data_IF_462601862353
#
_entry.id   IF_462601862353
#
_cell.length_a   1.000
_cell.length_b   1.000
_cell.length_c   1.000
_cell.angle_alpha   90.00
_cell.angle_beta   90.00
_cell.angle_gamma   90.00
#
_symmetry.space_group_name_H-M   'P 1'
#
loop_
_entity.id
_entity.type
_entity.pdbx_description
1 polymer ?
#
# COMPACT_ATOMS: atom_id res chain seq x y z
N UNK A 1 -19.40 9.67 -3.72
CA UNK A 1 -18.41 9.09 -3.88
C UNK A 1 -16.72 9.51 -4.23
N UNK A 2 -16.08 9.80 -3.42
CA UNK A 2 -14.64 10.49 -3.81
C UNK A 2 -13.60 9.55 -3.61
N UNK A 3 -12.43 9.40 -4.79
CA UNK A 3 -11.68 8.77 -4.76
C UNK A 3 -9.90 9.42 -3.47
N UNK A 4 -10.07 8.91 -2.93
CA UNK A 4 -9.01 9.77 -2.34
C UNK A 4 -7.58 9.54 -1.93
N UNK A 5 -7.12 8.07 -2.15
CA UNK A 5 -5.91 7.64 -2.37
C UNK A 5 -5.75 6.81 -3.67
N UNK A 6 -4.74 7.12 -4.57
CA UNK A 6 -4.34 6.00 -5.60
C UNK A 6 -2.83 6.45 -6.06
N UNK A 7 -2.18 4.92 -5.92
CA UNK A 7 -0.79 4.69 -6.10
C UNK A 7 -0.56 3.73 -7.24
N UNK A 8 0.36 4.31 -8.26
CA UNK A 8 0.31 3.28 -9.33
C UNK A 8 2.23 3.62 -9.69
N UNK A 9 3.12 2.51 -9.55
CA UNK A 9 3.99 2.33 -9.81
C UNK A 9 4.45 0.96 -10.59
N UNK A 10 5.18 1.25 -11.79
CA UNK A 10 5.46 -0.04 -12.32
C UNK A 10 6.74 0.18 -13.33
N UNK A 11 7.57 -0.50 -12.78
CA UNK A 11 8.94 -0.97 -13.62
C UNK A 11 8.68 -2.43 -14.28
N UNK A 12 10.04 -2.21 -15.39
CA UNK A 12 9.85 -3.41 -15.77
C UNK A 12 10.69 -4.86 -14.89
N UNK A 13 10.25 -5.59 -15.57
CA UNK A 13 10.38 -7.10 -14.76
C UNK A 13 11.68 -7.76 -14.70
N UNK A 14 12.26 -7.16 -15.59
CA UNK A 14 14.05 -7.05 -15.20
C UNK A 14 14.94 -6.69 -14.70
N UNK A 15 14.40 -5.44 -14.19
CA UNK A 15 14.88 -4.19 -13.24
C UNK A 15 15.79 -4.16 -12.53
N UNK A 16 16.91 -4.18 -12.08
CA UNK A 16 17.93 -5.04 -11.41
C UNK A 16 17.74 -4.50 -10.11
N UNK A 17 16.65 -3.23 -9.77
CA UNK A 17 15.97 -2.77 -8.58
C UNK A 17 14.98 -3.43 -7.72
N UNK A 18 14.43 -4.97 -8.64
CA UNK A 18 12.85 -5.73 -8.67
C UNK A 18 12.31 -5.81 -7.49
N UNK A 19 13.47 -5.81 -6.31
CA UNK A 19 13.39 -6.22 -5.45
C UNK A 19 12.75 -4.92 -4.19
N UNK A 20 13.04 -3.82 -4.77
CA UNK A 20 13.01 -2.46 -3.97
C UNK A 20 11.64 -2.10 -5.10
N UNK A 21 12.06 -2.22 -6.37
CA UNK A 21 11.12 -1.50 -7.36
C UNK A 21 10.07 -2.90 -8.14
N UNK A 22 9.34 -2.87 -9.36
CA UNK A 22 8.47 -3.83 -9.79
C UNK A 22 6.94 -3.37 -10.21
N UNK A 23 5.89 -3.82 -9.54
CA UNK A 23 4.41 -3.20 -9.31
C UNK A 23 3.97 -2.86 -8.03
N UNK A 24 3.36 -1.39 -8.52
CA UNK A 24 2.71 -1.31 -6.97
C UNK A 24 1.35 -1.11 -7.48
N UNK A 25 0.18 -1.39 -7.50
CA UNK A 25 -1.39 -0.48 -7.53
C UNK A 25 -1.91 -0.65 -6.38
N UNK A 26 -2.26 0.80 -5.84
CA UNK A 26 -3.09 1.08 -4.90
C UNK A 26 -4.45 1.90 -5.12
N UNK A 27 -5.70 1.36 -5.34
CA UNK A 27 -6.74 2.21 -5.82
C UNK A 27 -7.49 2.02 -4.65
N UNK A 28 -8.32 3.16 -4.14
CA UNK A 28 -8.81 3.22 -2.90
C UNK A 28 -10.21 3.84 -3.50
N UNK A 29 -11.31 3.70 -2.52
CA UNK A 29 -12.91 3.94 -2.96
C UNK A 29 -13.42 4.93 -1.44
N UNK A 30 -13.34 5.57 -1.20
CA UNK A 30 -14.29 6.21 -0.22
C UNK A 30 -15.81 6.43 0.20
N UNK A 31 -16.49 5.96 0.77
CA UNK A 31 -17.94 5.94 1.06
C UNK A 31 -18.03 6.74 2.19
N UNK A 32 -18.49 8.04 2.44
CA UNK A 32 -18.61 8.64 3.31
C UNK A 32 -20.63 9.46 3.95
N UNK A 33 -20.77 9.22 4.43
CA UNK A 33 -22.32 9.17 5.14
C UNK A 33 -21.93 10.28 6.18
N UNK A 34 -22.54 11.54 6.03
CA UNK A 34 -21.94 12.86 6.64
C UNK A 34 -23.56 13.44 7.20
N UNK A 35 -23.76 13.61 8.39
CA UNK A 35 -24.74 14.92 8.89
C UNK A 35 -24.36 15.74 9.11
N UNK A 36 -25.13 17.26 8.91
CA UNK A 36 -24.33 18.37 10.17
C UNK A 36 -25.65 19.11 10.19
N UNK A 37 -25.44 19.84 11.74
CA UNK A 37 -26.54 20.82 12.15
C UNK A 37 -26.27 21.97 12.82
N UNK A 38 -26.91 22.96 12.17
CA UNK A 38 -26.60 24.39 13.12
C UNK A 38 -27.51 24.26 14.22
N UNK A 39 -26.13 24.58 15.72
CA UNK A 39 -26.51 24.86 16.72
C UNK A 39 -27.09 26.15 17.21
N UNK A 40 -26.21 27.04 16.38
CA UNK A 40 -26.85 28.58 16.86
C UNK A 40 -26.56 29.31 15.65
N UNK A 41 -27.41 30.48 15.42
CA UNK A 41 -27.02 31.47 14.45
C UNK A 41 -25.77 31.35 13.70
N UNK A 42 -24.71 31.56 14.57
CA UNK A 42 -23.46 31.37 14.56
C UNK A 42 -22.39 30.03 14.66
N UNK A 43 -22.74 28.93 14.64
CA UNK A 43 -22.20 27.92 15.47
C UNK A 43 -23.11 26.44 14.75
N UNK A 44 -22.26 25.88 13.85
CA UNK A 44 -22.75 24.38 12.93
C UNK A 44 -21.75 23.34 13.07
N UNK A 45 -22.08 22.24 13.53
CA UNK A 45 -21.31 20.63 13.76
C UNK A 45 -21.45 19.75 12.98
N UNK A 46 -20.73 19.29 12.27
CA UNK A 46 -20.94 18.33 11.06
C UNK A 46 -20.52 16.68 11.65
N UNK A 47 -20.92 15.99 11.60
CA UNK A 47 -19.92 14.91 11.50
C UNK A 47 -20.45 13.66 10.70
N UNK A 48 -19.86 12.68 10.54
CA UNK A 48 -19.65 11.44 9.11
C UNK A 48 -18.77 10.49 9.32
N UNK A 49 -19.03 9.28 8.63
CA UNK A 49 -18.34 8.36 8.70
C UNK A 49 -17.95 7.79 7.66
N UNK A 50 -16.84 7.09 7.49
CA UNK A 50 -16.07 6.90 6.19
C UNK A 50 -15.54 5.18 6.05
N UNK A 51 -16.34 4.66 5.11
CA UNK A 51 -15.77 3.70 4.55
C UNK A 51 -14.78 3.43 3.54
N UNK A 52 -13.83 3.09 3.56
CA UNK A 52 -13.05 3.32 2.28
C UNK A 52 -12.66 1.49 1.94
N UNK A 53 -12.83 1.70 0.86
CA UNK A 53 -12.45 0.07 0.00
C UNK A 53 -11.24 0.51 -0.34
N UNK A 54 -10.29 -0.93 -0.35
CA UNK A 54 -9.02 -0.91 -0.62
C UNK A 54 -8.73 -1.61 -1.65
N UNK A 55 -8.49 -1.95 -2.89
CA UNK A 55 -7.64 -3.01 -3.20
C UNK A 55 -6.45 -2.42 -3.79
N UNK A 56 -5.23 -3.71 -3.43
CA UNK A 56 -3.95 -3.47 -3.10
C UNK A 56 -3.19 -4.98 -4.25
N UNK A 57 -2.60 -4.22 -5.34
CA UNK A 57 -1.91 -5.18 -6.05
C UNK A 57 -0.10 -4.97 -5.85
N UNK A 58 0.37 -5.72 -5.56
CA UNK A 58 2.40 -5.71 -5.14
C UNK A 58 3.12 -6.62 -6.22
N UNK A 59 3.96 -6.51 -6.61
CA UNK A 59 4.52 -7.57 -7.22
C UNK A 59 6.57 -7.15 -7.20
N UNK A 60 7.04 -7.77 -6.72
CA UNK A 60 8.50 -7.61 -6.23
C UNK A 60 9.35 -8.86 -7.20
N UNK A 61 10.22 -8.76 -8.12
CA UNK A 61 11.28 -9.17 -8.40
C UNK A 61 12.60 -9.67 -8.23
N UNK A 62 13.55 -10.54 -8.52
CA UNK A 62 14.47 -10.82 -7.89
C UNK A 62 15.78 -9.75 -8.18
N UNK A 63 15.23 -9.12 -9.49
CA UNK A 63 16.60 -8.23 -10.03
C UNK A 63 18.12 -8.66 -9.56
N UNK A 64 18.95 -7.69 -8.89
CA UNK A 64 20.01 -7.93 -8.58
C UNK A 64 20.47 -9.11 -7.58
N UNK A 65 19.68 -9.89 -7.62
CA UNK A 65 19.93 -11.38 -6.13
C UNK A 65 20.10 -12.18 -7.33
N UNK A 66 19.88 -11.98 -9.05
CA UNK A 66 20.17 -13.06 -9.75
C UNK A 66 21.61 -12.68 -10.09
N UNK A 67 22.01 -11.65 -10.41
CA UNK A 67 23.47 -11.76 -10.30
C UNK A 67 24.46 -12.08 -9.28
N UNK A 68 23.84 -11.94 -8.00
CA UNK A 68 24.82 -12.04 -7.37
C UNK A 68 24.64 -13.48 -6.45
N UNK A 69 23.78 -14.15 -6.80
CA UNK A 69 23.48 -15.55 -6.73
C UNK A 69 24.22 -16.29 -7.59
N UNK A 70 24.37 -16.12 -9.03
CA UNK A 70 25.02 -16.82 -10.11
C UNK A 70 26.58 -16.60 -10.19
N UNK A 71 26.63 -15.20 -9.59
CA UNK A 71 28.67 -15.46 -8.77
C UNK A 71 28.47 -15.83 -7.96
N UNK A 72 28.05 -16.12 -6.57
CA UNK A 72 28.14 -17.35 -5.86
C UNK A 72 28.61 -18.82 -6.47
N UNK A 73 27.48 -18.86 -7.39
CA UNK A 73 27.39 -20.53 -7.66
C UNK A 73 28.61 -20.77 -8.65
N UNK A 74 28.83 -19.55 -9.50
CA UNK A 74 30.29 -19.92 -10.27
C UNK A 74 32.35 -20.12 -9.43
N UNK A 75 31.73 -19.51 -8.30
CA UNK A 75 32.92 -19.52 -7.12
C UNK A 75 33.21 -20.83 -6.56
N UNK A 76 31.58 -21.75 -6.31
CA UNK A 76 31.45 -22.82 -5.64
C UNK A 76 31.60 -24.12 -6.61
N UNK A 77 31.72 -23.78 -8.15
CA UNK A 77 32.31 -24.26 -9.52
C UNK A 77 33.20 -24.65 -9.23
N UNK A 78 33.92 -23.31 -9.25
CA UNK A 78 35.34 -23.64 -9.30
C UNK A 78 36.25 -24.32 -8.15
N UNK A 79 35.31 -24.50 -7.12
CA UNK A 79 36.47 -25.33 -5.82
C UNK A 79 35.89 -26.73 -5.40
N UNK A 80 34.70 -27.11 -6.15
CA UNK A 80 33.93 -28.41 -5.52
C UNK A 80 32.99 -29.13 -6.60
N UNK A 81 33.36 -29.93 -7.59
CA UNK A 81 32.94 -30.16 -8.92
C UNK A 81 31.58 -31.03 -8.89
N UNK A 82 31.53 -31.83 -7.81
CA UNK A 82 30.21 -32.98 -7.61
C UNK A 82 28.67 -32.15 -7.03
N UNK A 83 28.98 -31.28 -6.00
CA UNK A 83 27.86 -30.26 -5.87
C UNK A 83 28.02 -29.18 -6.64
N UNK A 84 28.65 -28.61 -7.32
CA UNK A 84 28.60 -27.16 -8.18
C UNK A 84 27.32 -27.59 -9.17
N UNK A 85 27.49 -29.01 -9.63
CA UNK A 85 26.44 -28.70 -10.87
C UNK A 85 24.83 -28.79 -10.34
N UNK A 86 24.73 -29.28 -9.21
CA UNK A 86 23.60 -28.67 -8.67
C UNK A 86 23.17 -27.83 -8.14
N UNK A 87 24.11 -27.06 -7.66
CA UNK A 87 24.48 -25.40 -7.01
C UNK A 87 23.75 -24.12 -8.39
N UNK A 88 24.64 -24.76 -9.62
CA UNK A 88 24.51 -24.03 -10.84
C UNK A 88 23.26 -24.24 -11.53
N UNK A 89 22.57 -25.34 -11.44
CA UNK A 89 21.08 -25.58 -11.81
C UNK A 89 20.32 -25.00 -11.08
N UNK A 90 20.48 -24.40 -9.80
CA UNK A 90 19.18 -23.84 -8.90
C UNK A 90 19.68 -22.56 -9.14
N UNK A 91 20.92 -21.80 -9.48
CA UNK A 91 20.89 -20.57 -9.90
C UNK A 91 20.72 -20.18 -10.60
N UNK A 92 20.72 -20.69 -11.95
CA UNK A 92 19.86 -20.47 -13.36
C UNK A 92 18.16 -21.03 -13.18
N UNK A 93 17.77 -21.06 -12.58
CA UNK A 93 16.33 -20.72 -12.08
C UNK A 93 15.53 -19.90 -11.75
N UNK A 94 16.30 -18.97 -10.84
CA UNK A 94 15.99 -17.56 -10.06
C UNK A 94 16.83 -16.84 -11.45
N UNK A 95 15.99 -15.95 -12.39
CA UNK A 95 16.05 -14.70 -12.69
C UNK A 95 15.68 -13.60 -12.10
N UNK A 96 16.28 -12.57 -13.05
CA UNK A 96 16.07 -11.10 -12.79
C UNK A 96 14.56 -11.18 -12.65
N UNK A 97 13.51 -11.45 -13.31
CA UNK A 97 11.91 -11.69 -13.59
C UNK A 97 11.09 -12.66 -12.73
N UNK A 98 12.07 -12.86 -11.70
CA UNK A 98 11.43 -14.35 -10.71
C UNK A 98 10.68 -13.30 -9.60
N UNK A 99 9.56 -13.84 -9.50
CA UNK A 99 8.91 -13.02 -8.65
C UNK A 99 8.77 -13.60 -7.38
N UNK A 100 9.63 -12.49 -5.79
CA UNK A 100 9.57 -13.27 -4.57
C UNK A 100 8.96 -12.54 -3.91
N UNK A 101 8.00 -11.67 -4.18
CA UNK A 101 6.77 -11.55 -3.38
C UNK A 101 5.74 -11.22 -4.10
N UNK A 102 4.67 -11.49 -4.26
CA UNK A 102 3.43 -11.39 -5.05
C UNK A 102 2.38 -11.04 -4.17
N UNK A 103 1.42 -10.31 -3.92
CA UNK A 103 0.48 -9.57 -3.34
C UNK A 103 -1.07 -9.33 -4.65
N UNK A 104 -1.69 -10.12 -5.26
CA UNK A 104 -2.22 -10.06 -5.88
C UNK A 104 -3.85 -9.51 -5.57
N UNK A 105 -4.47 -9.12 -6.21
CA UNK A 105 -6.20 -8.69 -6.51
C UNK A 105 -6.77 -9.15 -4.49
N UNK A 106 -6.12 -8.67 -3.64
CA UNK A 106 -7.00 -8.37 -2.26
C UNK A 106 -6.92 -7.28 -2.14
N UNK A 107 -8.83 -6.99 -1.61
CA UNK A 107 -9.36 -6.05 -0.94
C UNK A 107 -9.70 -6.04 0.57
N UNK A 108 -9.55 -5.32 0.64
CA UNK A 108 -9.72 -4.56 2.06
C UNK A 108 -10.91 -3.33 2.31
N UNK A 109 -11.45 -3.48 3.69
CA UNK A 109 -11.88 -2.35 4.15
C UNK A 109 -11.64 -1.74 5.27
N UNK A 110 -11.42 -0.39 5.61
CA UNK A 110 -11.42 0.45 6.63
C UNK A 110 -12.18 1.04 6.91
N UNK A 111 -12.44 1.71 8.15
CA UNK A 111 -13.47 2.39 8.39
C UNK A 111 -12.91 3.71 8.99
N UNK A 112 -13.60 4.65 9.36
CA UNK A 112 -13.04 5.84 9.87
C UNK A 112 -14.27 6.60 10.17
N UNK A 113 -13.63 7.91 10.60
CA UNK A 113 -14.87 9.17 11.11
C UNK A 113 -14.81 10.51 11.04
N UNK A 114 -15.48 11.42 10.63
CA UNK A 114 -14.76 12.79 10.72
C UNK A 114 -15.55 13.78 11.57
N UNK A 115 -15.55 14.73 11.81
CA UNK A 115 -15.75 15.70 12.74
C UNK A 115 -15.52 17.56 12.12
N UNK A 116 -16.44 18.02 12.19
CA UNK A 116 -16.01 19.48 11.88
C UNK A 116 -16.64 20.58 12.69
N UNK A 117 -16.58 21.59 12.81
CA UNK A 117 -17.01 23.30 13.23
C UNK A 117 -17.03 23.82 12.70
N UNK A 118 -17.80 24.92 12.18
CA UNK A 118 -18.04 25.99 11.75
C UNK A 118 -18.70 26.98 12.14
N UNK A 119 -17.65 28.13 12.80
CA UNK A 119 -17.95 28.92 13.50
C UNK A 119 -18.30 30.26 12.66
N UNK A 120 -19.45 31.02 12.28
CA UNK A 120 -20.07 32.29 11.89
C UNK A 120 -19.46 33.57 12.38
N UNK A 121 -18.83 34.44 12.61
CA UNK A 121 -18.80 35.93 13.46
C UNK A 121 -19.42 36.87 13.08
N UNK A 122 -19.70 37.17 11.78
CA UNK A 122 -20.59 37.81 10.72
C UNK A 122 -20.86 36.65 9.52
N UNK A 123 -21.30 37.42 8.67
CA UNK A 123 -22.20 37.32 7.54
C UNK A 123 -20.39 37.46 6.60
N UNK A 124 -19.46 38.03 6.66
CA UNK A 124 -18.37 37.76 6.09
C UNK A 124 -17.19 36.88 6.11
N UNK A 125 -16.79 36.84 7.86
CA UNK A 125 -16.04 35.99 8.70
C UNK A 125 -16.40 34.68 9.18
N UNK A 126 -15.59 33.22 8.34
CA UNK A 126 -16.42 32.16 8.97
C UNK A 126 -14.85 31.63 9.21
N UNK A 127 -15.26 30.57 10.21
CA UNK A 127 -13.75 29.53 10.56
C UNK A 127 -14.65 28.16 10.64
N UNK A 128 -13.66 27.96 9.76
CA UNK A 128 -13.97 26.03 10.05
C UNK A 128 -12.69 25.29 10.43
N UNK A 129 -12.82 24.43 11.43
CA UNK A 129 -12.15 23.13 12.10
C UNK A 129 -12.74 22.07 11.49
N UNK A 130 -12.26 20.81 11.01
CA UNK A 130 -11.99 19.35 10.51
C UNK A 130 -10.85 18.67 11.05
N UNK A 131 -11.51 17.51 12.22
CA UNK A 131 -10.86 16.44 11.80
C UNK A 131 -11.09 15.05 11.30
N UNK A 132 -10.17 14.35 10.46
CA UNK A 132 -10.54 13.42 9.86
C UNK A 132 -9.60 12.08 10.39
N UNK A 133 -10.37 11.00 11.22
CA UNK A 133 -9.87 10.15 11.84
C UNK A 133 -8.74 9.29 11.13
N UNK A 134 -7.66 8.41 11.98
CA UNK A 134 -7.13 7.71 11.14
C UNK A 134 -7.93 6.21 10.41
N UNK A 135 -7.21 5.72 9.64
CA UNK A 135 -8.08 4.93 8.87
C UNK A 135 -7.10 3.19 8.77
N UNK A 136 -7.09 2.56 9.19
CA UNK A 136 -6.81 1.13 9.33
C UNK A 136 -7.43 0.04 8.04
N UNK A 137 -6.18 -0.70 7.56
CA UNK A 137 -6.76 -1.12 5.94
C UNK A 137 -5.75 -2.39 6.33
N UNK A 138 -6.63 -3.34 6.79
CA UNK A 138 -5.78 -4.77 6.56
C UNK A 138 -5.91 -6.24 5.69
N UNK A 139 -4.88 -5.96 4.53
CA UNK A 139 -4.72 -6.87 3.66
C UNK A 139 -4.17 -8.32 4.00
N UNK A 140 -5.18 -9.11 4.66
CA UNK A 140 -4.12 -10.73 4.49
C UNK A 140 -4.34 -11.32 3.68
N UNK A 141 -3.44 -11.84 3.09
CA UNK A 141 -3.00 -12.74 1.88
C UNK A 141 -2.25 -14.12 2.68
N UNK A 142 -2.46 -15.61 2.23
CA UNK A 142 -2.28 -16.81 2.52
C UNK A 142 -1.25 -17.35 1.81
N UNK A 143 -1.08 -16.81 0.62
CA UNK A 143 -0.62 -16.92 -0.33
C UNK A 143 0.86 -16.23 -0.91
N UNK A 144 1.29 -15.45 0.11
CA UNK A 144 2.49 -14.80 0.39
C UNK A 144 3.58 -15.64 -0.56
N UNK A 145 4.27 -15.58 -1.88
CA UNK A 145 5.30 -16.60 -2.16
C UNK A 145 6.23 -15.63 -2.23
N UNK A 146 7.49 -16.88 -1.73
CA UNK A 146 9.21 -16.35 -1.25
C UNK A 146 9.53 -18.08 -1.58
N UNK A 147 10.39 -17.42 -2.58
CA UNK A 147 11.23 -19.14 -3.34
C UNK A 147 10.56 -20.21 -3.15
N UNK A 148 9.50 -20.21 -4.48
CA UNK A 148 8.50 -21.43 -4.45
C UNK A 148 7.55 -22.23 -3.22
N UNK A 149 7.60 -21.18 -1.60
CA UNK A 149 6.87 -21.64 -0.74
C UNK A 149 5.84 -20.56 -0.65
N UNK A 150 4.35 -21.04 -0.32
CA UNK A 150 3.54 -20.33 -0.01
C UNK A 150 3.50 -20.06 1.90
N UNK A 151 3.65 -18.92 1.90
CA UNK A 151 3.22 -18.41 3.47
C UNK A 151 1.92 -17.42 3.60
N UNK A 152 1.43 -17.42 4.89
CA UNK A 152 0.88 -16.07 5.18
C UNK A 152 1.33 -14.72 5.37
N UNK A 153 0.93 -13.98 4.28
CA UNK A 153 1.53 -12.67 4.45
C UNK A 153 0.54 -11.47 4.79
N UNK A 154 0.69 -10.04 5.19
CA UNK A 154 -0.14 -9.23 5.76
C UNK A 154 0.83 -7.82 5.41
N UNK A 155 -0.36 -6.79 5.07
CA UNK A 155 -0.08 -6.01 4.96
C UNK A 155 -1.22 -5.01 5.40
N UNK A 156 -1.13 -4.37 6.68
CA UNK A 156 -1.76 -2.99 7.03
C UNK A 156 -1.18 -1.67 6.73
N UNK A 157 -2.40 -0.74 5.80
CA UNK A 157 -1.91 0.11 5.08
C UNK A 157 -2.81 1.15 6.41
N UNK A 158 -1.88 2.41 6.91
CA UNK A 158 -2.36 3.09 7.68
C UNK A 158 -2.74 4.87 6.97
N UNK A 159 -3.78 4.92 6.89
CA UNK A 159 -4.30 6.44 6.51
C UNK A 159 -3.87 7.14 7.72
N UNK A 160 -3.48 8.13 7.81
CA UNK A 160 -3.10 8.92 8.80
C UNK A 160 -4.39 9.91 8.73
N UNK A 161 -4.54 10.45 10.10
CA UNK A 161 -5.59 11.48 10.61
C UNK A 161 -5.05 12.64 10.47
N UNK A 162 -5.83 13.63 9.88
CA UNK A 162 -5.48 15.27 10.20
C UNK A 162 -6.38 15.71 10.45
N UNK A 163 -5.78 17.12 11.02
CA UNK A 163 -6.97 18.70 11.03
C UNK A 163 -6.57 19.25 9.94
N UNK A 164 -8.04 20.47 9.93
CA UNK A 164 -7.72 20.97 8.68
C UNK A 164 -8.66 22.40 9.46
N UNK A 165 -7.91 23.71 9.55
CA UNK A 165 -8.20 25.00 9.87
C UNK A 165 -8.60 25.24 7.98
N UNK A 166 -9.94 25.92 8.13
CA UNK A 166 -10.40 26.64 7.01
C UNK A 166 -10.86 28.55 7.48
N UNK A 167 -10.66 29.65 6.56
CA UNK A 167 -11.21 30.68 6.78
C UNK A 167 -11.77 31.61 5.43
N UNK A 168 -12.34 32.43 5.40
CA UNK A 168 -11.87 34.22 5.05
C UNK A 168 -12.94 34.93 5.44
#
# INVERSE_FOLDING_TARGET
MNVNFGLKSEYNSDYDGGIFGGKTDLTTINLNLSGAYRVTQGLSFGAGLNAVYAKAKLERNAGVLDDALEKYSQSLTAKRSSFAAVVTARSNAVTKTTSVVRLQDKNAWGFGWNAGLVYEFNEAHRLGFAYHSKVDIDFKDGTAVGNSQTGSGGLTLHLPSYWEFSGY
#
